data_IF_355210115950
#
_entry.id   IF_355210115950
#
_cell.length_a   1.000
_cell.length_b   1.000
_cell.length_c   1.000
_cell.angle_alpha   90.00
_cell.angle_beta   90.00
_cell.angle_gamma   90.00
#
_symmetry.space_group_name_H-M   'P 1'
#
loop_
_entity.id
_entity.type
_entity.pdbx_description
1 polymer ?
#
# COMPACT_ATOMS: atom_id res chain seq x y z
N UNK A 1 -1.58 2.83 10.08
CA UNK A 1 -1.69 3.97 11.28
C UNK A 1 -2.19 2.81 12.48
N UNK A 2 -2.31 3.68 13.35
CA UNK A 2 -2.53 3.17 15.17
C UNK A 2 -3.14 4.10 16.11
N UNK A 3 -2.90 5.05 15.65
CA UNK A 3 -3.02 6.13 17.07
C UNK A 3 -4.59 6.82 16.10
N UNK A 4 -5.50 6.83 17.50
CA UNK A 4 -6.65 7.80 16.82
C UNK A 4 -7.07 8.70 16.67
N UNK A 5 -6.04 9.80 17.11
CA UNK A 5 -6.53 11.14 17.03
C UNK A 5 -5.45 11.36 15.39
N UNK A 6 -4.12 10.54 15.21
CA UNK A 6 -3.18 11.38 14.16
C UNK A 6 -4.38 10.71 12.98
N UNK A 7 -5.32 9.33 13.32
CA UNK A 7 -6.01 8.74 12.10
C UNK A 7 -6.96 9.96 11.72
N UNK A 8 -7.60 10.65 12.47
CA UNK A 8 -9.14 11.43 12.21
C UNK A 8 -7.83 13.03 11.51
N UNK A 9 -6.74 13.26 11.81
CA UNK A 9 -5.74 14.09 11.04
C UNK A 9 -5.64 13.91 9.79
N UNK A 10 -5.63 12.68 9.20
CA UNK A 10 -5.11 12.13 8.07
C UNK A 10 -6.08 11.66 7.08
N UNK A 11 -7.27 11.26 7.72
CA UNK A 11 -8.35 11.50 7.32
C UNK A 11 -9.30 12.66 6.58
N UNK A 12 -8.45 13.75 7.62
CA UNK A 12 -9.55 15.04 7.20
C UNK A 12 -8.70 15.91 6.34
N UNK A 13 -7.55 14.91 5.54
CA UNK A 13 -6.93 15.68 4.50
C UNK A 13 -6.99 14.91 2.91
N UNK A 14 -8.08 14.19 3.19
CA UNK A 14 -9.02 13.87 2.13
C UNK A 14 -8.85 12.86 1.17
N UNK A 15 -7.76 11.74 1.69
CA UNK A 15 -7.08 10.58 1.36
C UNK A 15 -8.60 9.58 0.95
N UNK A 16 -8.22 9.12 0.13
CA UNK A 16 -8.52 7.77 -0.50
C UNK A 16 -8.91 6.11 0.39
N UNK A 17 -7.75 6.37 0.91
CA UNK A 17 -7.35 5.12 1.64
C UNK A 17 -6.23 5.23 2.55
N UNK A 18 -6.70 3.93 3.99
CA UNK A 18 -6.05 4.50 4.98
C UNK A 18 -5.41 2.93 5.29
N UNK A 19 -4.03 2.46 5.56
CA UNK A 19 -3.43 1.27 5.55
C UNK A 19 -2.86 0.89 7.41
N UNK A 20 -3.26 0.04 7.77
CA UNK A 20 -3.36 -0.30 8.80
C UNK A 20 -2.58 -1.56 8.83
N UNK A 21 -1.45 -1.87 9.23
CA UNK A 21 -0.51 -3.10 9.45
C UNK A 21 -0.60 -4.02 10.42
N UNK A 22 -0.78 -5.16 9.82
CA UNK A 22 -1.62 -6.41 10.71
C UNK A 22 -0.25 -7.82 10.78
N UNK A 23 1.33 -7.32 10.46
CA UNK A 23 2.13 -7.76 10.64
C UNK A 23 2.98 -7.43 11.63
N UNK A 24 3.27 -8.56 12.99
CA UNK A 24 3.87 -8.59 13.96
C UNK A 24 5.61 -7.98 13.98
N UNK A 25 5.91 -8.22 12.86
CA UNK A 25 7.35 -7.91 12.96
C UNK A 25 7.49 -6.63 12.51
N UNK A 26 6.66 -6.16 11.46
CA UNK A 26 6.53 -4.83 11.55
C UNK A 26 6.38 -3.54 12.69
N UNK A 27 7.93 -2.88 12.61
CA UNK A 27 7.59 -1.24 13.66
C UNK A 27 6.42 -0.38 13.30
N UNK A 28 5.51 -0.82 12.54
CA UNK A 28 4.38 0.12 12.33
C UNK A 28 2.89 -0.67 13.27
N UNK A 29 3.18 -2.21 13.03
CA UNK A 29 2.48 -3.58 13.55
C UNK A 29 0.73 -2.82 14.50
N UNK A 30 -0.21 -3.17 13.76
CA UNK A 30 -1.12 -2.42 15.19
C UNK A 30 -1.92 -3.66 16.11
N UNK A 31 -1.10 -3.62 17.10
CA UNK A 31 -1.30 -4.34 18.35
C UNK A 31 -2.74 -4.43 18.93
N UNK A 32 -3.33 -3.25 19.26
CA UNK A 32 -4.63 -2.91 19.52
C UNK A 32 -5.35 -1.95 18.47
N UNK A 33 -6.82 -2.67 18.61
CA UNK A 33 -7.57 -2.01 17.88
C UNK A 33 -7.41 -0.57 18.24
N UNK A 34 -7.40 0.92 17.12
CA UNK A 34 -7.38 2.01 17.69
C UNK A 34 -9.12 2.32 17.99
N UNK A 35 -9.14 3.68 19.33
CA UNK A 35 -10.29 4.06 19.41
C UNK A 35 -10.73 4.89 18.29
N UNK A 36 -10.43 5.27 17.39
CA UNK A 36 -11.28 5.29 15.97
C UNK A 36 -10.42 4.73 14.74
N UNK A 37 -11.47 4.44 14.39
CA UNK A 37 -11.06 4.14 12.61
C UNK A 37 -12.15 5.07 11.65
N UNK A 38 -11.02 5.34 10.33
CA UNK A 38 -11.79 6.42 9.58
C UNK A 38 -12.88 5.87 8.83
N UNK A 39 -14.01 6.90 8.81
CA UNK A 39 -15.14 6.77 7.93
C UNK A 39 -15.52 7.58 6.46
N UNK A 40 -14.52 8.12 6.27
CA UNK A 40 -14.51 8.78 4.72
C UNK A 40 -13.77 8.08 3.98
N UNK A 41 -12.62 7.37 4.28
CA UNK A 41 -11.92 7.09 3.46
C UNK A 41 -11.90 5.18 3.54
N UNK A 42 -10.92 4.54 2.31
CA UNK A 42 -11.45 3.02 2.60
C UNK A 42 -10.29 2.29 3.64
N UNK A 43 -10.69 1.52 4.37
CA UNK A 43 -9.61 0.82 5.43
C UNK A 43 -9.28 -0.33 4.64
N UNK A 44 -7.62 0.09 4.54
CA UNK A 44 -6.78 -1.59 4.12
C UNK A 44 -6.02 -2.06 5.11
N UNK A 45 -6.48 -3.10 5.27
CA UNK A 45 -5.56 -4.01 6.13
C UNK A 45 -4.26 -4.69 5.46
N UNK A 46 -3.13 -4.83 5.86
CA UNK A 46 -1.92 -5.21 5.16
C UNK A 46 -1.61 -6.35 5.88
N UNK A 47 -1.63 -7.26 4.87
CA UNK A 47 -1.11 -8.77 5.43
C UNK A 47 0.34 -9.37 5.33
N UNK A 48 1.53 -9.87 5.81
CA UNK A 48 2.19 -10.59 5.58
C UNK A 48 2.34 -12.12 5.60
N UNK A 49 2.28 -13.58 4.81
CA UNK A 49 1.96 -14.25 4.73
C UNK A 49 0.94 -15.06 6.05
N UNK A 50 -0.15 -14.28 5.75
CA UNK A 50 -0.93 -14.77 7.45
C UNK A 50 -2.32 -15.45 6.64
N UNK A 51 -2.07 -16.30 8.01
CA UNK A 51 -3.21 -17.49 7.31
C UNK A 51 -4.55 -16.96 7.26
N UNK A 52 -5.73 -17.21 6.68
CA UNK A 52 -7.38 -16.92 6.29
C UNK A 52 -8.19 -16.59 7.29
N UNK A 53 -8.09 -17.78 8.43
CA UNK A 53 -9.17 -17.43 9.36
C UNK A 53 -8.62 -15.88 10.05
N UNK A 54 -7.38 -15.91 10.47
CA UNK A 54 -6.52 -14.11 11.04
C UNK A 54 -7.19 -12.79 10.23
N UNK A 55 -6.76 -13.22 8.86
CA UNK A 55 -7.22 -12.23 7.77
C UNK A 55 -8.78 -11.59 7.87
N UNK A 56 -9.61 -12.92 8.15
CA UNK A 56 -11.68 -12.76 8.13
C UNK A 56 -11.45 -11.83 9.35
N UNK A 57 -11.07 -12.67 10.41
CA UNK A 57 -11.52 -11.83 11.75
C UNK A 57 -10.83 -10.49 11.87
N UNK A 58 -9.89 -10.10 11.76
CA UNK A 58 -9.57 -9.15 11.43
C UNK A 58 -10.38 -8.26 10.48
N UNK A 59 -10.73 -8.23 8.91
CA UNK A 59 -11.39 -8.12 8.39
C UNK A 59 -12.57 -7.40 8.48
N UNK A 60 -13.31 -8.47 9.34
CA UNK A 60 -14.86 -8.31 10.24
C UNK A 60 -14.78 -7.38 11.09
N UNK A 61 -13.47 -7.22 12.35
CA UNK A 61 -13.19 -6.29 13.46
C UNK A 61 -13.06 -5.33 13.15
N UNK A 62 -12.35 -4.59 11.76
CA UNK A 62 -11.43 -3.82 11.72
C UNK A 62 -12.91 -2.90 10.52
N UNK A 63 -13.83 -3.84 9.74
CA UNK A 63 -14.86 -3.52 8.29
C UNK A 63 -13.82 -3.22 7.89
N UNK A 64 -12.86 -3.71 7.39
CA UNK A 64 -11.37 -3.41 6.08
C UNK A 64 -13.22 -3.22 4.79
N UNK A 65 -12.11 -2.67 3.96
CA UNK A 65 -12.91 -2.04 2.07
C UNK A 65 -11.51 -3.23 1.34
N UNK A 66 -10.13 -3.21 1.92
CA UNK A 66 -9.15 -3.80 1.11
C UNK A 66 -8.53 -4.76 2.24
N UNK A 67 -8.02 -6.24 1.61
CA UNK A 67 -6.95 -6.66 1.77
C UNK A 67 -5.29 -6.19 1.15
N UNK A 68 -4.45 -5.94 1.57
CA UNK A 68 -3.60 -5.97 0.76
C UNK A 68 -2.33 -7.04 1.34
N UNK A 69 -2.30 -7.90 0.29
CA UNK A 69 -1.10 -8.86 0.42
C UNK A 69 0.20 -8.92 0.29
N UNK A 70 1.03 -8.73 1.24
CA UNK A 70 2.52 -8.05 1.04
C UNK A 70 3.58 -8.92 1.31
N UNK A 71 3.43 -10.16 1.33
CA UNK A 71 4.48 -11.80 1.44
C UNK A 71 4.82 -12.14 0.42
N UNK A 72 4.10 -13.53 0.09
CA UNK A 72 4.64 -14.35 -0.60
C UNK A 72 3.11 -15.37 -1.59
N UNK A 73 2.16 -15.19 -0.83
CA UNK A 73 0.38 -15.16 -1.06
C UNK A 73 0.77 -15.52 -2.48
N UNK A 74 0.25 -16.86 -3.10
CA UNK A 74 0.25 -17.43 -4.33
C UNK A 74 -1.06 -16.82 -4.94
N UNK A 75 -1.21 -16.86 -5.91
CA UNK A 75 -2.06 -16.88 -6.41
C UNK A 75 -3.71 -18.01 -6.19
N UNK A 76 -2.65 -19.22 -5.63
CA UNK A 76 -3.90 -20.39 -5.35
C UNK A 76 -4.37 -20.26 -4.34
N UNK A 77 -3.24 -19.69 -3.23
CA UNK A 77 -3.77 -19.34 -1.49
C UNK A 77 -5.12 -18.19 -2.03
N UNK A 78 -4.85 -16.93 -3.28
CA UNK A 78 -5.78 -15.93 -2.83
C UNK A 78 -7.12 -16.18 -3.25
N UNK A 79 -7.07 -17.38 -4.27
CA UNK A 79 -8.02 -18.07 -5.17
C UNK A 79 -9.14 -18.71 -3.96
N UNK A 80 -8.54 -19.09 -2.68
CA UNK A 80 -9.34 -19.71 -1.49
C UNK A 80 -9.59 -19.10 -0.81
N UNK A 81 -9.34 -17.38 -0.99
CA UNK A 81 -9.78 -16.81 0.44
C UNK A 81 -11.62 -16.54 -0.02
N UNK A 82 -12.43 -17.49 0.49
CA UNK A 82 -13.79 -17.66 0.39
C UNK A 82 -14.10 -16.31 0.96
N UNK A 83 -14.13 -15.48 1.45
CA UNK A 83 -14.67 -14.42 1.57
C UNK A 83 -14.57 -12.94 1.26
N UNK A 84 -14.08 -13.04 0.23
CA UNK A 84 -13.68 -12.07 -0.72
C UNK A 84 -14.53 -11.53 -2.14
N UNK A 85 -15.72 -12.77 -2.36
CA UNK A 85 -16.16 -12.92 -3.43
C UNK A 85 -17.24 -11.74 -3.48
N UNK A 86 -17.33 -10.89 -2.49
CA UNK A 86 -18.52 -9.95 -2.82
C UNK A 86 -18.19 -8.40 -2.12
N UNK A 87 -17.92 -8.29 -1.36
CA UNK A 87 -17.23 -7.09 -0.38
C UNK A 87 -16.12 -6.27 -0.39
N UNK A 88 -14.97 -6.90 -0.18
CA UNK A 88 -13.72 -6.71 -0.79
C UNK A 88 -12.63 -7.08 -1.76
N UNK A 89 -11.92 -5.60 -1.63
CA UNK A 89 -10.92 -5.39 -2.70
C UNK A 89 -9.44 -6.39 -2.22
N UNK A 90 -9.17 -6.87 -3.29
CA UNK A 90 -7.69 -7.44 -2.88
C UNK A 90 -6.40 -6.44 -3.81
N UNK A 91 -5.52 -6.14 -2.95
CA UNK A 91 -3.86 -5.70 -3.31
C UNK A 91 -2.99 -6.88 -3.05
N UNK A 92 -2.55 -6.77 -4.52
CA UNK A 92 -0.91 -7.66 -4.03
C UNK A 92 0.32 -6.76 -4.19
N UNK A 93 0.69 -6.80 -3.40
CA UNK A 93 2.02 -5.95 -3.47
C UNK A 93 3.11 -6.97 -4.18
N UNK A 94 4.18 -6.28 -4.44
CA UNK A 94 5.15 -6.76 -5.38
C UNK A 94 6.64 -5.39 -4.81
N UNK A 95 7.58 -6.25 -4.95
CA UNK A 95 8.77 -5.19 -5.24
C UNK A 95 8.87 -5.74 -6.30
N UNK A 96 9.27 -4.46 -6.14
CA UNK A 96 10.03 -4.12 -8.41
C UNK A 96 11.70 -3.16 -7.81
N UNK A 97 12.50 -3.90 -8.47
CA UNK A 97 13.85 -2.86 -8.76
C UNK A 97 14.41 -3.33 -10.39
N UNK A 98 13.18 -4.13 -10.79
CA UNK A 98 14.10 -4.48 -12.17
C UNK A 98 12.69 -5.03 -13.00
N UNK A 99 12.83 -4.75 -14.47
CA UNK A 99 11.83 -5.18 -15.47
C UNK A 99 12.15 -6.61 -15.65
N UNK A 100 12.68 -6.94 -14.66
CA UNK A 100 12.56 -8.84 -14.44
C UNK A 100 11.19 -9.35 -13.82
N UNK A 101 11.14 -8.66 -12.89
CA UNK A 101 10.15 -8.03 -11.15
C UNK A 101 8.94 -8.05 -11.76
N UNK A 102 8.74 -7.45 -12.80
CA UNK A 102 7.04 -7.77 -13.50
C UNK A 102 6.78 -8.88 -13.92
N UNK A 103 7.62 -9.55 -14.18
CA UNK A 103 6.77 -11.00 -14.95
C UNK A 103 6.25 -11.79 -14.10
N UNK A 104 6.48 -11.50 -12.61
CA UNK A 104 5.46 -12.18 -11.74
C UNK A 104 4.32 -12.12 -11.42
N UNK A 105 4.26 -10.35 -12.14
CA UNK A 105 2.39 -10.13 -11.81
C UNK A 105 1.47 -10.63 -12.97
N UNK A 106 2.33 -11.49 -13.44
CA UNK A 106 1.05 -11.91 -15.45
C UNK A 106 0.57 -13.17 -14.22
N UNK A 107 0.99 -13.91 -13.32
CA UNK A 107 0.34 -15.30 -12.40
C UNK A 107 -0.67 -14.67 -11.70
N UNK A 108 -1.04 -13.33 -11.11
CA UNK A 108 -1.97 -13.05 -10.50
C UNK A 108 -2.96 -12.27 -11.71
N UNK A 109 -2.79 -11.68 -12.82
CA UNK A 109 -3.90 -11.02 -13.37
C UNK A 109 -5.30 -12.23 -13.58
N UNK A 110 -5.98 -11.00 -12.52
CA UNK A 110 -7.34 -11.70 -12.83
C UNK A 110 -7.55 -12.28 -11.16
N UNK A 111 -6.89 -12.42 -10.49
CA UNK A 111 -7.09 -13.08 -9.52
C UNK A 111 -7.26 -11.67 -8.21
N UNK A 112 -6.67 -10.57 -8.53
CA UNK A 112 -6.73 -9.67 -7.81
C UNK A 112 -7.14 -8.49 -8.23
N UNK A 113 -7.66 -7.44 -7.29
CA UNK A 113 -8.43 -5.83 -8.21
C UNK A 113 -7.50 -4.87 -8.40
N UNK A 114 -6.09 -4.97 -7.85
CA UNK A 114 -5.18 -4.07 -7.55
C UNK A 114 -3.64 -4.65 -7.48
N UNK A 115 -2.80 -4.03 -8.03
CA UNK A 115 -1.03 -4.37 -7.83
C UNK A 115 -0.74 -3.01 -6.88
N UNK A 116 0.46 -3.09 -5.81
CA UNK A 116 0.80 -1.92 -5.17
C UNK A 116 2.64 -2.79 -5.89
N UNK A 117 3.48 -1.71 -6.41
CA UNK A 117 4.44 -2.37 -7.19
C UNK A 117 5.15 -0.72 -5.89
N UNK A 118 6.18 -1.92 -4.66
CA UNK A 118 6.79 -1.31 -4.04
C UNK A 118 8.27 -0.94 -4.32
N UNK A 119 8.42 0.46 -4.60
CA UNK A 119 9.79 0.64 -5.65
C UNK A 119 10.73 0.11 -4.58
N UNK A 120 11.86 -0.39 -5.22
CA UNK A 120 13.31 -0.14 -3.82
C UNK A 120 14.01 0.09 -4.68
N UNK A 121 14.59 1.38 -3.94
CA UNK A 121 16.11 1.86 -4.88
C UNK A 121 17.46 0.54 -4.71
N UNK A 122 18.07 0.79 -5.43
CA UNK A 122 19.44 -0.25 -5.39
C UNK A 122 20.49 -0.58 -4.20
N UNK A 123 20.33 0.72 -3.70
CA UNK A 123 20.67 0.58 -2.65
C UNK A 123 20.68 -0.32 -1.23
N UNK A 124 21.57 -1.27 -1.43
CA UNK A 124 22.46 -2.09 0.05
C UNK A 124 23.36 -1.07 -0.26
N UNK A 125 23.52 0.17 0.24
CA UNK A 125 24.52 1.13 0.80
C UNK A 125 24.53 2.25 0.20
N UNK A 126 24.33 3.59 0.84
CA UNK A 126 24.60 4.63 0.97
C UNK A 126 24.44 5.90 -0.13
N UNK A 127 24.38 5.23 -1.70
CA UNK A 127 24.38 6.71 -2.30
C UNK A 127 23.42 8.09 -2.59
N UNK A 128 22.27 7.27 -1.88
CA UNK A 128 20.70 8.19 -2.42
C UNK A 128 20.19 8.62 -3.70
N UNK A 129 20.57 7.08 -4.15
CA UNK A 129 19.80 6.80 -5.75
C UNK A 129 18.48 6.76 -5.76
N UNK A 130 17.47 7.25 -5.97
CA UNK A 130 16.17 6.96 -6.21
C UNK A 130 15.45 6.23 -6.98
N UNK A 131 15.30 5.22 -6.68
CA UNK A 131 14.43 4.19 -7.54
C UNK A 131 13.89 5.03 -8.85
N UNK A 132 14.43 4.49 -10.08
CA UNK A 132 13.81 5.12 -11.48
C UNK A 132 12.24 4.31 -11.84
N UNK A 133 11.50 5.20 -11.53
CA UNK A 133 9.81 4.82 -12.20
C UNK A 133 9.96 4.14 -13.67
N UNK A 134 10.86 4.42 -14.56
CA UNK A 134 10.48 4.67 -15.50
C UNK A 134 10.75 2.96 -16.09
N UNK A 135 10.89 1.94 -15.38
CA UNK A 135 11.09 1.04 -15.27
C UNK A 135 9.42 0.26 -15.11
N UNK A 136 8.48 1.05 -14.53
CA UNK A 136 7.16 0.16 -14.61
C UNK A 136 6.48 0.79 -16.07
N UNK A 137 7.56 1.57 -16.96
CA UNK A 137 6.32 2.13 -17.90
C UNK A 137 6.79 0.88 -19.14
N UNK A 138 7.34 -0.65 -18.77
CA UNK A 138 7.67 -1.80 -19.24
C UNK A 138 6.40 -2.55 -18.78
N UNK A 139 5.41 -2.38 -17.49
CA UNK A 139 4.41 -2.60 -17.07
C UNK A 139 3.47 -3.06 -18.67
N UNK A 140 2.81 -4.22 -19.08
CA UNK A 140 1.77 -4.35 -19.80
C UNK A 140 0.55 -5.40 -19.79
N UNK A 141 0.48 -4.96 -18.00
CA UNK A 141 -0.53 -5.99 -17.61
C UNK A 141 -1.82 -5.39 -17.99
N UNK A 142 -3.21 -5.85 -17.11
CA UNK A 142 -4.36 -4.99 -17.35
C UNK A 142 -4.41 -4.45 -15.99
N UNK A 143 -4.03 -5.45 -14.56
CA UNK A 143 -4.58 -5.17 -13.18
C UNK A 143 -4.13 -3.55 -13.00
N UNK A 144 -4.59 -2.70 -12.53
CA UNK A 144 -4.27 -1.25 -12.10
C UNK A 144 -3.76 -1.00 -11.07
N UNK A 145 -2.59 -0.13 -10.73
CA UNK A 145 -1.75 -0.40 -9.76
C UNK A 145 -1.65 0.93 -8.82
N UNK A 146 -0.65 0.99 -8.01
CA UNK A 146 -0.77 1.58 -6.97
C UNK A 146 0.99 2.08 -6.87
N UNK A 147 1.31 2.97 -7.28
CA UNK A 147 3.02 3.44 -6.88
C UNK A 147 3.35 3.49 -5.55
N UNK A 148 4.23 2.83 -4.87
CA UNK A 148 4.92 2.79 -3.54
C UNK A 148 6.55 3.13 -3.95
N UNK A 149 6.81 3.01 -2.54
CA UNK A 149 8.55 2.81 -2.20
C UNK A 149 9.54 4.14 -2.40
N UNK A 150 9.33 4.42 -1.30
CA UNK A 150 10.64 5.52 -0.72
C UNK A 150 10.19 7.17 -1.25
N UNK A 151 8.69 7.39 -1.88
CA UNK A 151 8.40 8.04 -2.32
C UNK A 151 8.77 9.31 -0.98
N UNK A 152 8.79 10.12 -0.98
CA UNK A 152 8.99 11.71 0.21
C UNK A 152 8.54 12.80 -0.24
N UNK A 153 8.36 13.68 0.35
CA UNK A 153 8.12 15.29 0.28
C UNK A 153 8.51 15.95 -0.78
N UNK A 154 9.88 15.77 -1.69
CA UNK A 154 10.24 16.27 -2.40
C UNK A 154 10.57 15.75 -3.92
N UNK A 155 9.46 14.76 -3.93
CA UNK A 155 9.01 13.84 -4.97
C UNK A 155 7.66 14.23 -5.64
N UNK A 156 7.39 15.50 -5.07
CA UNK A 156 5.91 15.79 -5.66
C UNK A 156 6.22 16.04 -6.92
N UNK A 157 6.99 16.64 -7.91
CA UNK A 157 7.17 16.92 -9.46
C UNK A 157 7.36 15.74 -9.90
N UNK A 158 8.32 14.62 -9.17
CA UNK A 158 8.51 13.14 -10.31
C UNK A 158 6.91 12.57 -9.82
N UNK A 159 5.92 12.43 -9.13
CA UNK A 159 4.88 12.16 -9.27
C UNK A 159 3.95 12.56 -10.17
N UNK A 160 3.65 14.11 -10.44
CA UNK A 160 3.31 14.94 -11.12
C UNK A 160 3.87 14.15 -12.81
N UNK A 161 4.63 14.20 -12.94
CA UNK A 161 5.37 13.65 -14.15
C UNK A 161 5.28 12.64 -14.82
N UNK A 162 5.21 11.47 -13.32
CA UNK A 162 4.90 10.03 -13.84
C UNK A 162 3.15 9.88 -14.56
N UNK A 163 3.52 9.12 -15.36
CA UNK A 163 2.15 8.56 -16.11
C UNK A 163 2.36 7.36 -16.61
N UNK A 164 1.38 6.26 -16.55
CA UNK A 164 0.93 5.21 -17.03
C UNK A 164 -0.65 5.17 -16.73
N UNK A 165 -0.67 4.41 -17.86
CA UNK A 165 -2.27 4.43 -18.12
C UNK A 165 -2.96 3.30 -16.89
N UNK A 166 -2.59 2.77 -16.75
CA UNK A 166 -2.87 1.57 -15.04
C UNK A 166 -2.40 2.08 -13.77
N UNK A 167 -1.75 3.19 -13.67
CA UNK A 167 -1.57 4.13 -12.43
C UNK A 167 -2.50 4.75 -11.55
N UNK A 168 -3.50 4.03 -10.63
CA UNK A 168 -4.18 4.84 -10.02
C UNK A 168 -3.84 5.82 -8.70
N UNK A 169 -2.86 5.34 -8.35
CA UNK A 169 -2.45 6.35 -7.35
C UNK A 169 -0.82 6.52 -6.48
N UNK A 170 -0.95 6.46 -5.69
CA UNK A 170 0.29 6.43 -4.85
C UNK A 170 0.12 6.01 -3.12
N UNK A 171 0.95 5.31 -3.09
CA UNK A 171 0.95 4.70 -1.35
C UNK A 171 2.15 5.78 -0.62
N UNK A 172 1.99 6.30 0.66
CA UNK A 172 2.61 7.09 1.31
C UNK A 172 2.85 6.73 2.17
N UNK A 173 3.96 6.65 2.69
CA UNK A 173 4.53 5.52 3.76
C UNK A 173 5.67 6.60 4.55
N UNK A 174 7.09 6.07 5.00
CA UNK A 174 7.88 5.91 5.97
C UNK A 174 8.36 7.60 5.77
N UNK A 175 8.14 7.94 4.67
CA UNK A 175 8.94 9.61 4.51
C UNK A 175 8.11 10.97 5.14
N UNK A 176 6.65 10.14 5.31
CA UNK A 176 5.53 11.13 5.99
C UNK A 176 5.37 10.80 7.28
N UNK A 177 6.49 10.30 8.15
CA UNK A 177 6.06 9.57 9.63
C UNK A 177 7.09 10.93 10.46
N UNK A 178 6.77 11.11 11.85
CA UNK A 178 7.34 11.58 12.66
C UNK A 178 8.24 10.48 13.52
N UNK A 179 7.28 9.20 14.07
CA UNK A 179 7.26 7.77 14.62
C UNK A 179 6.72 6.63 13.39
N UNK A 180 7.05 5.74 13.57
CA UNK A 180 6.26 4.47 12.20
C UNK A 180 5.21 3.65 13.22
N UNK A 181 3.94 4.56 12.19
CA UNK A 181 2.53 3.96 12.56
C UNK A 181 2.44 5.52 12.77
N UNK A 182 2.70 6.82 12.79
CA UNK A 182 2.61 8.05 12.97
C UNK A 182 2.43 8.95 12.12
N UNK A 183 2.10 9.55 11.58
CA UNK A 183 1.94 10.31 10.47
C UNK A 183 2.35 12.08 10.50
N UNK A 184 3.43 12.50 9.70
CA UNK A 184 3.68 14.05 10.10
C UNK A 184 2.60 14.72 9.21
N UNK A 185 1.32 15.21 9.74
CA UNK A 185 0.27 15.90 9.13
C UNK A 185 0.62 16.90 8.23
N UNK A 186 1.83 17.96 8.71
CA UNK A 186 2.08 18.83 7.69
C UNK A 186 2.75 18.72 6.46
N UNK A 187 3.71 17.33 6.40
CA UNK A 187 4.70 16.72 5.58
C UNK A 187 3.12 16.56 4.01
N UNK A 188 2.34 15.53 4.95
CA UNK A 188 1.02 15.09 3.84
C UNK A 188 0.37 16.21 3.47
N UNK A 189 0.00 17.29 4.21
CA UNK A 189 -0.77 18.31 3.81
C UNK A 189 -0.04 19.13 2.69
N UNK A 190 1.37 19.22 2.65
CA UNK A 190 1.79 20.25 2.26
C UNK A 190 1.80 19.32 0.49
N UNK A 191 1.97 18.08 0.69
CA UNK A 191 2.35 17.06 -0.31
C UNK A 191 1.19 16.89 -1.41
N UNK A 192 0.09 16.76 -0.40
CA UNK A 192 -0.89 16.75 -1.44
C UNK A 192 -1.41 17.91 -1.85
N UNK A 193 -1.39 18.87 -1.48
CA UNK A 193 -1.68 20.24 -1.84
C UNK A 193 -0.62 20.75 -3.55
N UNK A 194 0.59 19.89 -3.22
CA UNK A 194 1.33 20.14 -4.53
C UNK A 194 1.25 18.71 -5.19
N UNK A 195 0.46 18.39 -5.60
CA UNK A 195 -0.25 17.47 -6.58
C UNK A 195 -0.89 18.15 -7.30
#
# INVERSE_FOLDING_TARGET
MRDAENIREVEALGIDMMGFIFWPKSSRYVSERPAYLPTRCKRVGVFVDENTETIKQIADDYALDIIQLHGSESPDQISHLPFLTSRLSIVKAFNIATTEDLVATKLYEGSVDYFLFDTKGKSVGGNGEKFDWSVLSTYKGETPFLLSGGIGPEDANRVKVFHHPKCIGIDLNSRFELAPGHKDINKLKTFIQSL
#
